data_IF_406113618979
#
_entry.id   IF_406113618979
#
_cell.length_a   1.000
_cell.length_b   1.000
_cell.length_c   1.000
_cell.angle_alpha   90.00
_cell.angle_beta   90.00
_cell.angle_gamma   90.00
#
_symmetry.space_group_name_H-M   'P 1'
#
loop_
_entity.id
_entity.type
_entity.pdbx_description
1 polymer ?
#
# COMPACT_ATOMS: atom_id res chain seq x y z
N UNK A 1 -6.81 -1.02 15.45
CA UNK A 1 -5.63 -0.76 14.85
C UNK A 1 -5.54 -1.15 12.74
N UNK A 2 -5.34 -0.01 12.28
CA UNK A 2 -5.54 -0.77 11.08
C UNK A 2 -4.40 -1.72 10.47
N UNK A 3 -4.38 -2.92 10.35
CA UNK A 3 -3.97 -4.00 9.79
C UNK A 3 -3.14 -3.59 8.43
N UNK A 4 -2.16 -2.72 8.59
CA UNK A 4 -1.06 -1.94 7.76
C UNK A 4 -0.18 -3.70 6.90
N UNK A 5 -0.61 -3.35 5.86
CA UNK A 5 0.10 -4.59 4.91
C UNK A 5 0.41 -4.53 3.58
N UNK A 6 1.35 -5.70 2.87
CA UNK A 6 2.06 -5.20 1.52
C UNK A 6 2.36 -6.74 1.06
N UNK A 7 1.99 -6.59 -0.24
CA UNK A 7 2.47 -8.08 -0.76
C UNK A 7 3.18 -8.09 -2.14
N UNK A 8 3.84 -8.77 -2.44
CA UNK A 8 3.85 -8.94 -4.29
C UNK A 8 2.88 -9.79 -4.22
N UNK A 9 2.15 -9.54 -5.62
CA UNK A 9 1.31 -9.95 -6.08
C UNK A 9 1.72 -10.70 -7.72
N UNK A 10 2.11 -12.49 -7.35
CA UNK A 10 2.98 -13.07 -8.14
C UNK A 10 2.09 -12.54 -10.06
N UNK A 11 0.69 -12.81 -9.89
CA UNK A 11 -0.16 -12.93 -11.11
C UNK A 11 -0.28 -11.74 -11.45
N UNK A 12 -0.24 -10.73 -11.24
CA UNK A 12 -0.56 -9.27 -11.33
C UNK A 12 0.99 -8.48 -11.98
N UNK A 13 2.26 -9.27 -11.21
CA UNK A 13 3.53 -8.99 -10.91
C UNK A 13 3.77 -7.39 -10.49
N UNK A 14 3.10 -6.76 -9.24
CA UNK A 14 3.57 -5.66 -8.97
C UNK A 14 2.93 -6.31 -7.35
N UNK A 15 3.38 -4.70 -6.86
CA UNK A 15 3.31 -4.60 -5.22
C UNK A 15 1.77 -4.08 -4.81
N UNK A 16 1.53 -4.87 -4.10
CA UNK A 16 0.39 -4.43 -3.70
C UNK A 16 -0.19 -3.37 -2.19
N UNK A 17 -0.93 -2.36 -1.92
CA UNK A 17 -0.90 -2.34 -0.43
C UNK A 17 -2.29 -2.70 -0.04
N UNK A 18 -2.44 -3.29 1.63
CA UNK A 18 -3.92 -3.12 2.05
C UNK A 18 -4.36 -1.98 2.29
N UNK A 19 -5.42 -1.71 1.85
CA UNK A 19 -5.87 -0.09 1.86
C UNK A 19 -7.61 -0.47 2.79
N UNK A 20 -7.22 0.44 3.89
CA UNK A 20 -8.59 0.70 4.83
C UNK A 20 -8.95 1.89 4.04
N UNK A 21 -10.32 2.59 3.44
CA UNK A 21 -10.99 3.00 2.66
C UNK A 21 -12.02 3.86 3.90
N UNK A 22 -11.21 5.15 4.16
CA UNK A 22 -12.24 6.08 4.89
C UNK A 22 -13.39 6.12 4.82
N UNK A 23 -14.03 6.41 5.78
CA UNK A 23 -15.72 6.11 5.88
C UNK A 23 -16.58 5.20 4.99
N UNK A 24 -15.36 3.76 4.88
CA UNK A 24 -16.17 2.38 4.44
C UNK A 24 -15.52 1.42 5.92
N UNK A 25 -16.87 0.06 5.64
CA UNK A 25 -16.32 -0.98 6.87
C UNK A 25 -14.80 -1.24 6.61
N UNK A 26 -14.49 -2.04 7.65
CA UNK A 26 -13.38 -3.23 7.57
C UNK A 26 -13.56 -4.19 6.07
N UNK A 27 -15.08 -4.34 5.95
CA UNK A 27 -15.56 -5.44 4.77
C UNK A 27 -14.40 -5.10 3.09
N UNK A 28 -15.16 -3.52 3.16
CA UNK A 28 -14.31 -2.39 2.18
C UNK A 28 -12.76 -3.05 1.87
N UNK A 29 -12.28 -3.24 2.79
CA UNK A 29 -10.68 -3.25 2.34
C UNK A 29 -10.14 -4.07 1.71
N UNK A 30 -9.24 -3.43 0.78
CA UNK A 30 -9.01 -4.06 -0.84
C UNK A 30 -7.77 -4.29 -0.45
N UNK A 31 -7.03 -5.10 -1.82
CA UNK A 31 -5.52 -4.86 -2.13
C UNK A 31 -5.34 -4.10 -3.36
N UNK A 32 -4.41 -3.01 -2.90
CA UNK A 32 -4.79 -2.10 -4.21
C UNK A 32 -2.95 -1.87 -4.89
N UNK A 33 -2.98 -1.69 -6.33
CA UNK A 33 -1.82 -1.59 -6.62
C UNK A 33 -0.69 -0.60 -6.42
N UNK A 34 0.41 -0.95 -5.72
CA UNK A 34 1.31 0.24 -5.34
C UNK A 34 1.19 1.58 -6.02
N UNK A 35 1.74 1.45 -7.34
CA UNK A 35 1.66 2.51 -8.01
C UNK A 35 0.56 3.59 -8.48
N UNK A 36 -0.98 3.03 -8.10
CA UNK A 36 -2.17 3.52 -8.14
C UNK A 36 -2.27 4.28 -7.18
N UNK A 37 -2.02 3.52 -5.62
CA UNK A 37 -1.89 4.34 -4.39
C UNK A 37 -0.93 5.24 -4.47
N UNK A 38 -0.15 5.63 -4.83
CA UNK A 38 0.98 6.23 -4.59
C UNK A 38 0.94 7.71 -5.43
N UNK A 39 0.58 7.02 -6.79
CA UNK A 39 -0.20 8.55 -8.06
C UNK A 39 -1.45 9.25 -7.03
N UNK A 40 -2.14 8.90 -6.19
CA UNK A 40 -3.24 9.48 -5.44
C UNK A 40 -3.13 10.09 -4.50
N UNK A 41 -2.20 9.30 -3.45
CA UNK A 41 -1.73 9.44 -1.94
C UNK A 41 0.13 9.80 -1.73
N UNK A 42 0.68 10.00 -2.52
CA UNK A 42 2.36 9.81 -2.45
C UNK A 42 2.28 10.21 -0.66
N UNK A 43 2.22 11.43 -0.77
CA UNK A 43 2.98 11.66 1.54
C UNK A 43 2.54 10.37 2.08
N UNK A 44 0.95 9.87 2.36
CA UNK A 44 0.21 8.82 2.55
C UNK A 44 1.53 7.41 2.47
N UNK A 45 1.81 7.23 1.45
CA UNK A 45 2.54 5.68 1.06
C UNK A 45 3.85 5.98 1.50
N UNK A 46 4.83 7.38 1.31
CA UNK A 46 5.83 7.34 1.97
C UNK A 46 6.13 7.11 2.97
N UNK A 47 4.84 7.55 3.78
CA UNK A 47 5.23 7.70 5.59
C UNK A 47 4.98 5.98 5.71
N UNK A 48 4.00 5.65 5.21
CA UNK A 48 4.30 4.09 5.41
C UNK A 48 5.15 2.78 5.02
N UNK A 49 5.45 3.43 3.62
CA UNK A 49 6.74 2.88 3.45
C UNK A 49 8.03 3.05 4.01
N UNK A 50 8.19 3.98 4.82
CA UNK A 50 9.55 4.40 5.60
C UNK A 50 9.42 3.84 7.33
N UNK A 51 7.97 3.60 7.52
CA UNK A 51 7.87 3.07 8.93
C UNK A 51 7.57 1.72 8.70
N UNK A 52 6.96 1.01 8.03
CA UNK A 52 6.57 -0.50 7.49
C UNK A 52 6.99 -1.02 6.40
N UNK A 53 7.35 -0.47 5.35
CA UNK A 53 7.59 -1.23 3.71
C UNK A 53 9.00 -2.02 4.17
N UNK A 54 9.61 -2.15 4.82
CA UNK A 54 10.77 -2.84 5.23
C UNK A 54 11.59 -2.18 3.71
N UNK A 55 13.37 -2.45 4.06
CA UNK A 55 13.68 -1.60 2.41
C UNK A 55 13.35 -1.82 1.18
N UNK A 56 12.44 -2.63 0.85
CA UNK A 56 11.68 -3.22 0.09
C UNK A 56 10.51 -1.76 -1.12
N UNK A 57 9.88 -1.80 -0.14
CA UNK A 57 8.97 -0.22 -0.92
C UNK A 57 9.55 0.99 -0.74
N UNK A 58 10.21 1.08 -0.11
CA UNK A 58 11.05 2.07 0.03
C UNK A 58 11.68 2.14 -1.10
N UNK A 59 12.31 0.93 -2.39
CA UNK A 59 13.49 1.09 -3.46
C UNK A 59 12.51 1.61 -4.42
N UNK A 60 10.83 1.27 -4.27
CA UNK A 60 9.70 1.59 -4.99
C UNK A 60 9.59 3.02 -5.67
N UNK A 61 10.18 3.76 -4.50
CA UNK A 61 9.82 5.19 -4.14
C UNK A 61 11.04 6.34 -4.89
N UNK A 62 11.83 5.50 -6.19
CA UNK A 62 12.99 6.17 -6.69
C UNK A 62 12.35 6.58 -7.91
#
# INVERSE_FOLDING_TARGET
RANVDHRYDEAAGEWQLYIAWRGLDDSENSWEPFASIYSDVPALVRSYAQTYGRSILESLLQ
#
